data_IF_158632669354
#
_entry.id   IF_158632669354
#
_cell.length_a   1.000
_cell.length_b   1.000
_cell.length_c   1.000
_cell.angle_alpha   90.00
_cell.angle_beta   90.00
_cell.angle_gamma   90.00
#
_symmetry.space_group_name_H-M   'P 1'
#
loop_
_entity.id
_entity.type
_entity.pdbx_description
1 polymer ?
#
# COMPACT_ATOMS: atom_id res chain seq x y z
N UNK A 1 50.50 18.71 35.12
CA UNK A 1 49.03 19.08 34.32
C UNK A 1 49.18 17.60 33.27
N UNK A 2 50.08 17.52 32.25
CA UNK A 2 50.21 16.95 31.18
C UNK A 2 50.09 14.87 31.24
N UNK A 3 50.12 15.22 32.76
CA UNK A 3 49.97 13.52 33.38
C UNK A 3 48.73 13.25 33.64
N UNK A 4 48.01 13.65 34.70
CA UNK A 4 46.98 13.92 34.97
C UNK A 4 45.72 14.06 34.02
N UNK A 5 45.48 14.61 32.57
CA UNK A 5 44.98 14.40 31.61
C UNK A 5 45.25 12.98 30.36
N UNK A 6 46.34 12.52 30.62
CA UNK A 6 46.71 11.01 30.09
C UNK A 6 45.96 10.21 30.85
N UNK A 7 46.09 10.27 31.87
CA UNK A 7 45.57 9.31 33.17
C UNK A 7 43.20 9.49 33.03
N UNK A 8 43.33 10.84 32.80
CA UNK A 8 41.88 11.02 32.67
C UNK A 8 41.34 10.15 30.97
N UNK A 9 41.89 9.82 30.24
CA UNK A 9 41.73 9.51 28.67
C UNK A 9 41.57 7.90 28.68
N UNK A 10 42.95 7.81 29.68
CA UNK A 10 43.44 5.84 29.67
C UNK A 10 41.71 5.83 30.71
N UNK A 11 41.75 6.08 32.03
CA UNK A 11 40.26 5.76 32.14
C UNK A 11 39.10 6.01 31.56
N UNK A 12 39.32 6.47 30.82
CA UNK A 12 37.81 7.16 29.95
C UNK A 12 37.64 5.92 28.89
N UNK A 13 38.62 5.55 27.85
CA UNK A 13 38.84 4.35 27.19
C UNK A 13 38.68 3.01 27.73
N UNK A 14 39.05 2.59 29.01
CA UNK A 14 39.04 1.28 29.66
C UNK A 14 37.60 1.50 29.99
N UNK A 15 36.15 2.45 30.85
CA UNK A 15 35.25 2.61 30.52
C UNK A 15 33.98 2.28 29.50
N UNK A 16 35.04 2.91 27.96
CA UNK A 16 34.15 2.68 27.12
C UNK A 16 34.38 1.66 26.90
N UNK A 17 35.59 0.61 26.43
CA UNK A 17 35.65 -0.51 26.40
C UNK A 17 34.90 -1.68 27.08
N UNK A 18 34.34 -1.38 28.31
CA UNK A 18 33.45 -2.09 28.72
C UNK A 18 32.25 -1.91 29.06
N UNK A 19 31.96 -0.96 28.44
CA UNK A 19 30.53 -0.56 28.17
C UNK A 19 29.87 -1.60 26.96
N UNK A 20 30.88 -1.10 25.28
CA UNK A 20 30.58 -2.14 24.62
C UNK A 20 30.73 -3.04 24.25
N UNK A 21 30.95 -4.64 24.65
CA UNK A 21 31.68 -5.36 24.24
C UNK A 21 31.47 -5.80 22.79
N UNK A 22 32.84 -6.37 22.14
CA UNK A 22 32.99 -6.51 21.07
C UNK A 22 31.67 -7.11 20.15
N UNK A 23 30.74 -7.82 21.03
CA UNK A 23 29.91 -8.12 19.99
C UNK A 23 28.71 -7.31 19.75
N UNK A 24 29.10 -6.04 20.37
CA UNK A 24 27.73 -5.27 20.04
C UNK A 24 28.76 -4.07 18.76
N UNK A 25 29.73 -4.21 18.65
CA UNK A 25 30.29 -3.01 17.31
C UNK A 25 30.11 -4.08 16.07
N UNK A 26 30.08 -5.24 15.95
CA UNK A 26 30.15 -6.23 14.63
C UNK A 26 28.48 -5.00 13.57
N UNK A 27 28.56 -4.09 13.43
CA UNK A 27 28.09 -3.21 12.54
C UNK A 27 28.63 -3.48 11.40
N UNK A 28 27.51 -4.60 10.23
CA UNK A 28 27.96 -5.06 9.18
C UNK A 28 28.20 -3.79 8.00
N UNK A 29 29.20 -2.96 7.95
CA UNK A 29 29.70 -2.55 7.06
C UNK A 29 30.81 -2.69 6.27
N UNK A 30 30.10 -3.64 5.23
CA UNK A 30 31.21 -4.23 4.15
C UNK A 30 31.90 -3.09 2.93
N UNK A 31 31.52 -1.93 3.40
CA UNK A 31 32.32 -1.08 2.64
C UNK A 31 33.98 0.06 3.21
N UNK A 32 34.55 -0.47 2.90
CA UNK A 32 35.90 0.43 3.47
C UNK A 32 36.01 2.17 4.05
N UNK A 33 35.36 2.73 3.45
CA UNK A 33 34.76 4.13 3.34
C UNK A 33 33.72 4.39 4.66
N UNK A 34 32.88 3.30 5.58
CA UNK A 34 31.81 3.24 6.43
C UNK A 34 32.56 2.94 7.82
N UNK A 35 34.05 2.73 7.53
CA UNK A 35 34.62 2.15 8.70
C UNK A 35 35.61 3.19 9.11
N UNK A 36 36.55 4.45 8.19
CA UNK A 36 36.99 5.29 7.98
C UNK A 36 35.94 6.43 8.76
N UNK A 37 34.55 6.46 8.47
CA UNK A 37 33.65 7.39 9.27
C UNK A 37 33.72 6.93 10.48
N UNK A 38 32.91 5.76 10.82
CA UNK A 38 32.57 5.65 12.13
C UNK A 38 34.18 5.75 13.39
N UNK A 39 35.69 5.71 12.33
CA UNK A 39 36.28 5.84 13.56
C UNK A 39 36.78 7.79 13.75
N UNK A 40 36.26 8.31 12.65
CA UNK A 40 36.33 9.83 12.63
C UNK A 40 35.42 9.85 13.55
N UNK A 41 33.90 9.34 13.72
CA UNK A 41 33.09 9.85 14.52
C UNK A 41 33.21 9.37 16.19
N UNK A 42 33.49 8.10 16.01
CA UNK A 42 34.69 7.83 17.72
C UNK A 42 35.31 8.50 17.82
N UNK A 43 36.43 9.17 17.18
CA UNK A 43 37.32 10.01 17.92
C UNK A 43 36.58 11.88 18.07
N UNK A 44 35.68 11.77 17.34
CA UNK A 44 34.71 12.89 17.77
C UNK A 44 33.88 13.22 18.90
N UNK A 45 33.17 12.22 19.27
CA UNK A 45 32.53 11.56 20.61
C UNK A 45 33.81 11.86 22.00
N UNK A 46 34.83 11.04 21.65
CA UNK A 46 35.98 10.58 22.80
C UNK A 46 36.55 12.47 23.22
N UNK A 47 36.47 13.12 22.05
CA UNK A 47 37.28 14.38 22.56
C UNK A 47 35.79 15.38 22.56
N UNK A 48 34.85 15.33 22.51
CA UNK A 48 33.66 16.73 22.40
C UNK A 48 32.09 15.84 22.67
N UNK A 49 31.86 15.22 23.69
CA UNK A 49 30.74 14.58 23.58
C UNK A 49 29.56 15.35 22.87
N UNK A 50 29.55 15.38 21.86
CA UNK A 50 29.14 15.58 20.56
C UNK A 50 27.17 15.10 20.20
N UNK A 51 26.21 15.76 20.08
CA UNK A 51 25.05 14.94 19.87
C UNK A 51 24.85 14.59 18.54
N UNK A 52 25.69 15.11 17.42
CA UNK A 52 25.34 14.38 16.67
C UNK A 52 26.15 13.22 16.46
N UNK A 53 26.53 12.48 17.25
CA UNK A 53 27.17 11.24 17.41
C UNK A 53 25.82 10.61 17.93
N UNK A 54 25.12 10.64 18.84
CA UNK A 54 23.94 10.55 18.99
C UNK A 54 22.84 9.98 18.18
N UNK A 55 22.90 10.93 17.32
CA UNK A 55 21.81 10.97 16.36
C UNK A 55 22.62 10.39 14.68
N UNK A 56 23.70 9.88 14.91
CA UNK A 56 24.70 8.99 13.68
C UNK A 56 24.53 7.82 14.62
N UNK A 57 24.62 7.54 15.38
CA UNK A 57 24.56 6.14 16.06
C UNK A 57 22.67 5.58 15.90
N UNK A 58 21.83 6.79 16.15
CA UNK A 58 20.32 6.46 16.30
C UNK A 58 20.07 5.73 14.53
N UNK A 59 20.91 6.55 13.84
CA UNK A 59 20.26 6.44 12.49
C UNK A 59 21.08 5.39 12.03
N UNK A 60 22.81 4.74 12.32
CA UNK A 60 23.00 3.81 11.85
C UNK A 60 22.00 2.12 12.65
N UNK A 61 21.26 2.25 13.56
CA UNK A 61 20.95 1.75 13.71
C UNK A 61 19.07 0.89 14.20
N UNK A 62 18.53 2.13 13.17
CA UNK A 62 17.43 1.81 12.97
C UNK A 62 17.06 1.39 11.88
N UNK A 63 16.78 -0.14 12.33
CA UNK A 63 15.97 -0.88 11.58
C UNK A 63 15.40 -0.64 10.54
N UNK A 64 15.21 -1.17 9.08
CA UNK A 64 14.44 -0.10 8.48
C UNK A 64 13.29 -0.67 8.48
N UNK A 65 11.89 -0.13 8.57
CA UNK A 65 10.51 -0.29 8.44
C UNK A 65 10.30 -1.26 7.17
N UNK A 66 9.92 -2.56 7.16
CA UNK A 66 9.58 -2.89 6.05
C UNK A 66 7.97 -3.08 5.81
N UNK A 67 7.65 -3.18 4.35
CA UNK A 67 6.53 -2.41 4.14
C UNK A 67 5.92 -3.82 2.92
N UNK A 68 5.11 -4.06 3.43
CA UNK A 68 4.27 -5.06 1.59
C UNK A 68 3.18 -4.53 1.17
N UNK A 69 3.13 -5.21 0.25
CA UNK A 69 1.86 -4.94 -0.50
C UNK A 69 0.86 -5.95 -0.83
N UNK A 70 -0.40 -6.28 -0.36
CA UNK A 70 -1.29 -7.47 -1.06
C UNK A 70 -2.47 -6.57 -1.82
N UNK A 71 -2.24 -7.30 -3.10
CA UNK A 71 -3.10 -7.16 -3.79
C UNK A 71 -3.63 -8.70 -4.97
N UNK A 72 -5.07 -8.08 -5.63
CA UNK A 72 -5.77 -9.30 -6.08
C UNK A 72 -6.12 -8.98 -7.38
N UNK A 73 -5.91 -9.71 -8.55
CA UNK A 73 -5.50 -9.19 -10.22
C UNK A 73 -6.61 -10.17 -10.91
N UNK A 74 -7.39 -9.40 -11.10
CA UNK A 74 -8.25 -10.31 -12.88
C UNK A 74 -8.49 -9.69 -13.82
N UNK A 75 -8.31 -9.65 -14.73
CA UNK A 75 -8.11 -9.04 -15.91
C UNK A 75 -7.94 -7.26 -15.83
N UNK A 76 -6.16 -7.51 -15.11
CA UNK A 76 -5.54 -6.27 -15.09
C UNK A 76 -4.40 -6.16 -16.10
N UNK A 77 -4.31 -6.58 -16.70
CA UNK A 77 -2.69 -6.80 -17.37
C UNK A 77 -2.63 -5.35 -17.51
N UNK A 78 -3.46 -4.59 -18.42
CA UNK A 78 -3.19 -3.81 -18.80
C UNK A 78 -2.49 -2.04 -17.58
N UNK A 79 -2.52 -2.39 -16.86
CA UNK A 79 -2.29 -1.65 -15.56
C UNK A 79 -1.26 -2.18 -14.74
N UNK A 80 -0.75 -3.80 -14.71
CA UNK A 80 -0.23 -4.58 -13.90
C UNK A 80 1.15 -3.52 -13.70
N UNK A 81 1.60 -3.25 -14.68
CA UNK A 81 3.43 -2.31 -14.64
C UNK A 81 3.25 -1.62 -14.04
N UNK A 82 2.35 -0.75 -13.98
CA UNK A 82 2.15 1.03 -13.98
C UNK A 82 1.79 0.82 -12.04
N UNK A 83 0.89 0.03 -12.30
CA UNK A 83 0.68 -0.45 -10.35
C UNK A 83 1.78 -0.88 -9.56
N UNK A 84 2.94 -2.09 -10.25
CA UNK A 84 3.86 -2.05 -9.72
C UNK A 84 4.94 -1.19 -9.61
N UNK A 85 5.10 -0.66 -10.59
CA UNK A 85 6.33 0.59 -10.59
C UNK A 85 5.48 1.61 -9.57
N UNK A 86 4.56 2.00 -9.20
CA UNK A 86 4.36 2.99 -8.23
C UNK A 86 4.16 2.44 -6.92
N UNK A 87 4.08 1.51 -7.08
CA UNK A 87 4.47 0.95 -5.61
C UNK A 87 6.01 0.54 -5.21
N UNK A 88 6.85 0.49 -6.17
CA UNK A 88 8.23 -0.08 -6.09
C UNK A 88 9.17 1.66 -6.19
N UNK A 89 8.28 2.76 -6.18
CA UNK A 89 8.91 3.83 -6.31
C UNK A 89 8.40 4.55 -4.95
N UNK A 90 7.07 4.27 -4.38
CA UNK A 90 6.78 4.43 -3.03
C UNK A 90 7.80 4.15 -2.25
N UNK A 91 9.16 2.96 -2.31
CA UNK A 91 10.19 2.41 -1.45
C UNK A 91 8.88 1.00 -0.99
N UNK A 92 8.10 0.33 -1.20
CA UNK A 92 7.53 -0.86 -0.57
C UNK A 92 8.89 -1.86 -0.81
N UNK A 93 8.86 -3.02 -0.12
CA UNK A 93 9.85 -3.92 0.07
C UNK A 93 9.34 -4.75 -0.49
N UNK A 94 7.75 -5.28 -0.76
CA UNK A 94 7.46 -6.41 -1.55
C UNK A 94 5.62 -6.11 -1.85
N UNK A 95 5.49 -7.04 -3.12
CA UNK A 95 4.06 -7.13 -3.50
C UNK A 95 3.96 -8.76 -3.61
N UNK A 96 3.10 -9.03 -2.87
CA UNK A 96 2.26 -10.31 -2.98
C UNK A 96 0.65 -9.86 -4.15
N UNK A 97 0.77 -10.83 -4.86
CA UNK A 97 0.02 -10.74 -5.94
C UNK A 97 -1.07 -11.92 -6.77
N UNK A 98 -1.87 -12.10 -6.08
CA UNK A 98 -3.17 -12.95 -6.14
C UNK A 98 -3.81 -12.93 -7.62
N UNK A 99 -3.41 -13.68 -8.42
CA UNK A 99 -3.64 -13.73 -9.92
C UNK A 99 -5.06 -14.55 -9.53
N UNK A 100 -6.27 -14.07 -9.47
CA UNK A 100 -7.65 -14.41 -9.50
C UNK A 100 -8.37 -14.52 -11.14
N UNK A 101 -7.58 -14.90 -11.89
CA UNK A 101 -7.95 -14.96 -13.84
C UNK A 101 -8.57 -16.39 -13.47
N UNK A 102 -9.44 -16.59 -14.91
CA UNK A 102 -9.77 -17.65 -14.93
C UNK A 102 -8.60 -18.63 -15.73
N UNK A 103 -8.88 -19.93 -15.65
CA UNK A 103 -7.95 -20.64 -16.24
C UNK A 103 -6.99 -20.46 -17.82
N UNK A 104 -8.31 -20.22 -18.46
CA UNK A 104 -7.83 -20.01 -20.11
C UNK A 104 -7.82 -18.26 -20.22
N UNK A 105 -7.94 -17.04 -19.39
CA UNK A 105 -7.96 -16.10 -19.30
C UNK A 105 -6.57 -15.08 -19.49
N UNK A 106 -6.39 -14.30 -18.92
CA UNK A 106 -4.91 -13.28 -19.16
C UNK A 106 -3.92 -14.00 -18.40
N UNK A 107 -2.86 -13.96 -19.01
CA UNK A 107 -1.72 -14.74 -18.21
C UNK A 107 -0.77 -13.44 -17.55
N UNK A 108 -0.46 -13.77 -16.42
CA UNK A 108 -0.01 -12.25 -15.49
C UNK A 108 1.53 -12.48 -15.45
N UNK A 109 1.88 -13.70 -15.35
CA UNK A 109 3.10 -14.07 -15.61
C UNK A 109 4.74 -13.67 -16.15
N UNK A 110 3.97 -13.90 -17.40
CA UNK A 110 5.30 -13.23 -18.63
C UNK A 110 5.39 -11.80 -18.41
N UNK A 111 4.55 -11.32 -18.04
CA UNK A 111 3.87 -9.65 -18.47
C UNK A 111 4.83 -8.98 -17.32
N UNK A 112 4.69 -9.83 -15.73
CA UNK A 112 5.56 -9.07 -15.15
C UNK A 112 6.91 -9.94 -14.19
N UNK A 113 7.19 -11.23 -15.38
CA UNK A 113 8.60 -11.84 -14.74
C UNK A 113 9.43 -11.29 -14.65
N UNK A 114 9.75 -9.52 -14.66
CA UNK A 114 11.14 -9.00 -14.42
C UNK A 114 11.14 -8.70 -12.36
N UNK A 115 9.82 -8.77 -12.43
CA UNK A 115 9.91 -8.09 -11.25
C UNK A 115 9.55 -9.35 -10.12
N UNK A 116 8.91 -10.73 -10.63
CA UNK A 116 9.23 -12.20 -10.36
C UNK A 116 10.78 -12.34 -9.93
N UNK A 117 11.37 -12.08 -10.73
CA UNK A 117 12.81 -12.63 -10.89
C UNK A 117 13.48 -11.81 -9.69
N UNK A 118 13.29 -10.62 -9.63
CA UNK A 118 14.31 -9.13 -9.16
C UNK A 118 13.89 -9.70 -7.14
N UNK A 119 12.83 -10.45 -7.00
CA UNK A 119 11.87 -10.62 -5.92
C UNK A 119 11.15 -9.76 -5.67
N UNK A 120 11.04 -8.58 -6.15
CA UNK A 120 10.06 -7.71 -5.65
C UNK A 120 8.14 -8.20 -5.62
N UNK A 121 8.13 -9.08 -6.58
CA UNK A 121 6.64 -9.70 -6.64
C UNK A 121 6.64 -10.98 -6.30
N UNK A 122 5.74 -11.48 -5.81
CA UNK A 122 5.33 -12.85 -5.83
C UNK A 122 3.88 -12.89 -5.97
N UNK A 123 4.12 -13.61 -7.27
CA UNK A 123 3.09 -14.30 -7.99
C UNK A 123 2.39 -15.40 -7.44
N UNK A 124 0.93 -15.45 -6.86
CA UNK A 124 0.27 -16.08 -6.09
C UNK A 124 -0.56 -16.83 -6.90
N UNK A 125 -0.92 -18.25 -7.27
CA UNK A 125 -1.85 -18.64 -8.07
C UNK A 125 -3.10 -18.95 -7.39
N UNK A 126 -4.16 -17.88 -7.96
CA UNK A 126 -5.67 -18.32 -7.56
C UNK A 126 -6.50 -18.20 -8.50
N UNK A 127 -5.90 -18.87 -9.86
CA UNK A 127 -6.70 -19.24 -11.46
C UNK A 127 -7.76 -19.39 -11.19
N UNK A 128 -9.16 -19.10 -11.60
CA UNK A 128 -10.16 -20.27 -11.16
C UNK A 128 -10.29 -20.25 -10.03
N UNK A 129 -10.13 -19.66 -9.11
CA UNK A 129 -10.51 -19.75 -7.44
C UNK A 129 -11.57 -19.29 -7.13
N UNK A 130 -12.96 -19.37 -6.83
CA UNK A 130 -13.94 -18.57 -6.20
C UNK A 130 -14.25 -18.06 -5.10
N UNK A 131 -13.16 -18.69 -3.96
CA UNK A 131 -13.21 -18.25 -2.59
C UNK A 131 -14.18 -19.17 -1.85
N UNK A 132 -14.16 -19.16 -0.23
CA UNK A 132 -15.35 -19.79 0.42
C UNK A 132 -16.45 -18.64 0.40
N UNK A 133 -17.22 -19.03 0.55
CA UNK A 133 -18.31 -17.60 0.60
C UNK A 133 -18.24 -16.34 -0.54
N UNK A 134 -17.82 -16.96 -2.10
CA UNK A 134 -17.73 -16.42 -3.01
C UNK A 134 -16.85 -14.56 -2.95
N UNK A 135 -15.67 -14.85 -1.71
CA UNK A 135 -14.96 -13.65 -2.00
C UNK A 135 -13.64 -13.59 -1.60
N UNK A 136 -13.08 -14.27 -2.74
CA UNK A 136 -11.32 -14.38 -3.18
C UNK A 136 -10.90 -13.17 -2.57
N UNK A 137 -11.18 -12.18 -2.66
CA UNK A 137 -10.76 -11.07 -2.25
C UNK A 137 -10.46 -11.04 -1.08
N UNK A 138 -10.81 -11.45 -0.34
CA UNK A 138 -11.10 -11.44 1.19
C UNK A 138 -9.74 -12.04 2.07
N UNK A 139 -10.03 -13.71 0.72
CA UNK A 139 -9.05 -14.57 1.28
C UNK A 139 -7.78 -14.69 0.98
N UNK A 140 -7.48 -13.70 -0.59
CA UNK A 140 -6.27 -13.44 -0.88
C UNK A 140 -5.40 -12.68 0.27
N UNK A 141 -6.05 -11.65 0.92
CA UNK A 141 -6.25 -10.73 1.66
C UNK A 141 -5.64 -11.70 3.45
N UNK A 142 -6.30 -12.16 3.87
CA UNK A 142 -6.39 -13.17 5.35
C UNK A 142 -5.03 -13.91 4.60
N UNK A 143 -4.84 -14.68 3.76
CA UNK A 143 -3.80 -15.77 3.36
C UNK A 143 -2.53 -14.49 3.51
N UNK A 144 -2.48 -13.79 3.02
CA UNK A 144 -1.59 -13.00 2.94
C UNK A 144 -1.04 -12.18 3.89
N UNK A 145 -2.22 -12.09 5.02
CA UNK A 145 -1.69 -11.37 6.51
C UNK A 145 -1.10 -12.37 6.96
N UNK A 146 -1.92 -13.65 6.85
CA UNK A 146 -1.94 -14.32 8.30
C UNK A 146 -0.13 -15.39 7.99
N UNK A 147 0.53 -15.42 6.51
CA UNK A 147 1.61 -15.96 6.21
C UNK A 147 2.66 -14.92 6.30
N UNK A 148 2.27 -13.57 6.59
CA UNK A 148 3.56 -12.78 6.42
C UNK A 148 3.50 -11.19 7.60
N UNK A 149 2.51 -11.97 8.19
CA UNK A 149 2.16 -10.52 9.14
C UNK A 149 3.71 -10.70 10.46
N UNK A 150 4.12 -11.36 10.30
CA UNK A 150 5.21 -11.63 11.03
C UNK A 150 6.78 -10.72 10.38
N UNK A 151 7.29 -11.40 9.10
CA UNK A 151 7.51 -10.68 8.54
C UNK A 151 8.04 -9.51 7.78
N UNK A 152 7.01 -8.45 7.80
CA UNK A 152 6.47 -6.89 7.62
C UNK A 152 5.79 -6.03 8.63
N UNK A 153 7.05 -4.96 9.28
CA UNK A 153 6.30 -4.71 9.94
C UNK A 153 4.86 -3.45 9.85
N UNK A 154 4.52 -3.59 8.71
CA UNK A 154 2.95 -3.25 7.77
C UNK A 154 3.02 -4.25 6.77
N UNK A 155 1.67 -4.31 6.47
CA UNK A 155 0.86 -4.18 5.51
C UNK A 155 -0.22 -3.62 4.75
N UNK A 156 -0.01 -3.38 3.42
CA UNK A 156 -1.67 -2.94 2.91
C UNK A 156 -2.11 -3.69 2.36
N UNK A 157 -3.44 -3.05 1.76
CA UNK A 157 -4.07 -3.74 0.97
C UNK A 157 -5.21 -3.08 0.44
N UNK A 158 -4.80 -2.98 -1.15
CA UNK A 158 -5.14 -1.85 -2.24
C UNK A 158 -5.73 -2.63 -3.48
N UNK A 159 -6.63 -2.16 -4.53
CA UNK A 159 -7.16 -2.51 -5.61
C UNK A 159 -5.97 -2.18 -6.53
N UNK A 160 -6.09 -3.03 -7.72
CA UNK A 160 -5.54 -2.02 -8.89
C UNK A 160 -5.83 -0.52 -9.41
N UNK A 161 -6.82 -0.08 -8.69
CA UNK A 161 -6.88 0.74 -9.88
C UNK A 161 -6.75 1.83 -8.55
N UNK A 162 -6.42 1.60 -7.18
CA UNK A 162 -5.78 2.39 -6.48
C UNK A 162 -4.40 2.73 -6.19
N UNK A 163 -4.19 4.33 -6.34
CA UNK A 163 -2.78 4.33 -6.08
C UNK A 163 -2.39 5.47 -4.62
N UNK A 164 -1.58 5.34 -3.82
CA UNK A 164 -1.21 5.64 -2.41
C UNK A 164 -0.39 7.05 -2.85
N UNK A 165 -0.96 8.09 -2.89
CA UNK A 165 0.23 9.17 -2.73
C UNK A 165 0.33 9.86 -1.29
N UNK A 166 1.73 10.19 -0.86
CA UNK A 166 2.73 10.62 0.46
C UNK A 166 2.62 11.67 0.05
N UNK A 167 2.38 12.25 1.32
CA UNK A 167 2.60 13.97 1.88
C UNK A 167 4.18 13.93 2.61
N UNK A 168 4.96 14.87 2.55
CA UNK A 168 5.30 15.59 1.31
C UNK A 168 5.64 15.01 0.03
N UNK A 169 5.31 15.35 -1.27
CA UNK A 169 5.84 14.77 -1.93
C UNK A 169 7.40 13.90 -1.86
N UNK A 170 7.29 13.22 -2.41
CA UNK A 170 8.93 12.44 -2.74
C UNK A 170 9.08 11.00 -1.36
N UNK A 171 8.28 11.70 0.13
CA UNK A 171 8.54 10.76 0.70
C UNK A 171 8.31 8.89 1.03
N UNK A 172 9.31 8.41 1.22
CA UNK A 172 8.59 6.93 1.36
C UNK A 172 7.84 6.20 1.95
N UNK A 173 7.41 5.29 2.02
CA UNK A 173 6.63 4.56 2.61
C UNK A 173 6.80 4.38 4.31
N UNK A 174 8.13 3.67 4.43
CA UNK A 174 8.84 3.53 5.61
C UNK A 174 8.73 4.70 6.21
N UNK A 175 8.99 5.99 6.08
CA UNK A 175 9.44 6.80 6.70
C UNK A 175 8.08 7.40 6.49
N UNK A 176 6.81 7.46 5.89
CA UNK A 176 6.01 7.77 6.27
C UNK A 176 4.91 7.26 8.05
N UNK A 177 5.45 5.74 7.40
CA UNK A 177 4.73 5.02 8.59
C UNK A 177 5.79 4.85 10.26
N UNK A 178 6.92 5.17 10.00
CA UNK A 178 7.64 5.77 10.80
C UNK A 178 7.71 6.84 11.77
N UNK A 179 6.64 7.47 11.65
CA UNK A 179 6.52 8.78 12.38
C UNK A 179 5.74 8.50 13.21
N UNK A 180 5.78 9.44 14.75
CA UNK A 180 5.33 9.36 16.06
C UNK A 180 4.26 9.10 16.06
N UNK A 181 3.45 10.05 15.05
CA UNK A 181 1.78 10.00 14.82
C UNK A 181 0.92 8.71 14.75
N UNK A 182 1.92 7.74 14.65
CA UNK A 182 1.30 6.02 14.27
C UNK A 182 1.90 4.99 15.18
N UNK A 183 2.86 5.84 16.46
CA UNK A 183 3.19 4.92 16.85
C UNK A 183 2.20 4.27 17.73
N UNK A 184 1.60 4.54 18.57
CA UNK A 184 -0.01 3.65 18.93
C UNK A 184 -1.19 3.34 18.09
N UNK A 185 -1.29 3.40 16.83
CA UNK A 185 -2.04 3.31 15.74
C UNK A 185 -1.56 1.94 15.14
N UNK A 186 -2.52 0.82 15.16
CA UNK A 186 -1.90 -0.55 14.59
C UNK A 186 -2.90 -0.84 13.18
N UNK A 187 -3.43 0.68 13.31
CA UNK A 187 -4.36 0.76 11.73
C UNK A 187 -3.90 2.44 10.91
N UNK A 188 -3.49 2.20 10.13
CA UNK A 188 -3.94 3.58 9.63
C UNK A 188 -4.35 3.25 8.32
N UNK A 189 -5.95 4.29 8.23
CA UNK A 189 -6.79 4.23 7.45
C UNK A 189 -6.55 5.53 6.33
N UNK A 190 -6.66 4.85 5.33
CA UNK A 190 -6.32 6.28 3.91
C UNK A 190 -7.77 6.21 2.93
N UNK A 191 -8.35 7.56 3.07
CA UNK A 191 -9.33 7.98 2.30
C UNK A 191 -9.29 8.05 0.99
N UNK A 192 -10.17 7.28 0.35
CA UNK A 192 -10.08 7.96 -1.29
C UNK A 192 -9.93 9.16 -1.86
N UNK A 193 -9.58 9.62 -3.01
CA UNK A 193 -9.80 10.43 -3.90
C UNK A 193 -10.45 9.91 -5.15
N UNK A 194 -11.60 9.93 -5.17
CA UNK A 194 -11.74 9.43 -6.72
C UNK A 194 -12.07 10.48 -8.03
N UNK A 195 -11.51 9.84 -8.85
CA UNK A 195 -11.47 10.25 -10.30
C UNK A 195 -11.89 10.11 -11.22
N UNK A 196 -12.31 11.22 -12.07
CA UNK A 196 -13.68 10.58 -13.02
C UNK A 196 -12.87 9.87 -14.51
N UNK A 197 -13.72 9.63 -15.32
CA UNK A 197 -12.90 8.55 -16.41
C UNK A 197 -12.38 10.42 -17.42
N UNK A 198 -12.05 11.30 -16.95
CA UNK A 198 -11.78 12.27 -17.93
C UNK A 198 -12.34 12.63 -19.32
N UNK A 199 -13.57 11.69 -19.52
CA UNK A 199 -14.37 11.86 -20.71
C UNK A 199 -13.95 11.19 -21.73
N UNK A 200 -13.10 9.77 -21.13
CA UNK A 200 -12.29 9.22 -22.39
C UNK A 200 -13.26 8.16 -22.15
N UNK A 201 -13.21 7.65 -23.61
CA UNK A 201 -14.61 6.12 -23.59
C UNK A 201 -13.21 4.83 -23.73
N UNK A 202 -12.19 4.74 -24.55
CA UNK A 202 -11.19 3.74 -24.75
C UNK A 202 -10.00 3.89 -23.53
N UNK A 203 -9.26 2.79 -23.73
CA UNK A 203 -8.26 2.42 -22.92
C UNK A 203 -6.97 3.34 -23.74
N UNK A 204 -6.49 4.10 -23.04
CA UNK A 204 -5.20 4.43 -23.78
C UNK A 204 -3.64 4.18 -22.61
N UNK A 205 -3.19 3.43 -23.63
CA UNK A 205 -1.59 2.71 -22.96
C UNK A 205 -0.40 3.96 -22.38
N UNK A 206 -1.42 4.79 -20.95
CA UNK A 206 -0.67 5.49 -20.19
C UNK A 206 -1.22 5.13 -18.66
N UNK A 207 -0.59 5.46 -17.77
CA UNK A 207 -1.05 4.95 -16.23
C UNK A 207 -2.03 5.94 -15.94
N UNK A 208 -2.72 5.32 -15.14
CA UNK A 208 -4.00 5.88 -14.52
C UNK A 208 -4.24 7.69 -14.13
N UNK A 209 -2.59 8.00 -13.71
CA UNK A 209 -2.23 9.35 -12.87
C UNK A 209 -2.62 10.51 -14.14
N UNK A 210 -2.13 9.61 -15.70
CA UNK A 210 -1.98 10.89 -16.21
C UNK A 210 -2.72 10.80 -17.39
N UNK A 211 -4.21 10.00 -17.24
CA UNK A 211 -5.13 9.83 -17.95
C UNK A 211 -6.40 10.54 -17.14
N UNK A 212 -6.39 10.31 -15.91
CA UNK A 212 -7.66 10.91 -15.28
C UNK A 212 -6.93 11.59 -14.02
N UNK A 213 -7.13 13.01 -14.34
CA UNK A 213 -6.57 13.72 -13.68
C UNK A 213 -8.29 14.78 -13.20
N UNK A 214 -9.30 14.81 -13.69
CA UNK A 214 -10.12 15.50 -13.49
C UNK A 214 -11.14 14.65 -11.85
N UNK A 215 -11.57 15.57 -10.99
CA UNK A 215 -12.23 14.27 -10.17
C UNK A 215 -13.67 14.22 -9.97
N UNK A 216 -13.96 13.07 -9.68
CA UNK A 216 -14.91 12.54 -9.64
C UNK A 216 -16.26 13.59 -8.99
N UNK A 217 -16.96 13.97 -9.36
CA UNK A 217 -18.63 14.84 -8.94
C UNK A 217 -19.35 13.92 -7.98
N UNK A 218 -18.96 12.48 -7.96
CA UNK A 218 -19.63 11.87 -6.79
C UNK A 218 -19.07 11.86 -5.13
N UNK A 219 -20.19 12.66 -4.67
CA UNK A 219 -20.09 13.34 -3.17
C UNK A 219 -19.64 12.31 -1.92
N UNK A 220 -19.56 11.43 -2.23
CA UNK A 220 -19.98 10.34 -0.98
C UNK A 220 -18.71 9.85 -0.93
N UNK A 221 -17.82 9.36 -2.14
CA UNK A 221 -16.98 8.29 -2.15
C UNK A 221 -15.66 9.06 -1.31
N UNK A 222 -15.10 10.07 -1.34
CA UNK A 222 -14.06 10.46 -0.04
C UNK A 222 -13.97 10.08 1.01
N UNK A 223 -15.42 9.85 1.68
CA UNK A 223 -15.13 9.52 2.80
C UNK A 223 -14.54 7.27 3.45
N UNK A 224 -14.69 7.05 2.32
CA UNK A 224 -14.09 5.85 1.82
C UNK A 224 -12.88 5.59 2.02
N UNK A 225 -12.18 4.75 2.76
CA UNK A 225 -10.76 4.28 3.55
C UNK A 225 -10.49 2.79 2.39
N UNK A 226 -9.32 2.81 2.81
CA UNK A 226 -8.82 1.38 2.59
C UNK A 226 -7.49 1.71 3.84
N UNK A 227 -6.78 0.04 4.49
CA UNK A 227 -6.19 0.00 5.50
C UNK A 227 -4.98 -0.33 5.02
N UNK A 228 -4.13 0.18 5.84
CA UNK A 228 -2.31 -0.21 6.01
C UNK A 228 -2.40 -0.82 7.95
N UNK A 229 -2.08 -2.43 7.90
CA UNK A 229 -2.00 -2.59 9.17
C UNK A 229 -0.54 -3.49 9.62
N UNK A 230 -0.14 -2.39 10.72
CA UNK A 230 0.82 -2.92 11.42
C UNK A 230 0.98 -5.04 11.06
N UNK A 231 1.74 -5.42 11.19
CA UNK A 231 2.70 -6.44 11.56
C UNK A 231 2.08 -6.97 13.10
N UNK A 232 2.33 -8.06 13.81
CA UNK A 232 2.16 -8.53 14.99
C UNK A 232 0.56 -8.46 15.73
N UNK A 233 -0.24 -8.00 14.46
CA UNK A 233 -1.57 -8.09 15.06
C UNK A 233 -2.55 -9.25 15.54
N UNK A 234 -2.92 -9.72 16.62
CA UNK A 234 -3.22 -11.26 16.38
C UNK A 234 -4.35 -11.31 15.53
N UNK A 235 -3.99 -12.30 14.86
CA UNK A 235 -5.10 -13.51 13.71
C UNK A 235 -6.23 -13.15 14.19
N UNK A 236 -6.84 -14.13 15.23
CA UNK A 236 -8.05 -14.14 15.57
C UNK A 236 -9.29 -13.14 15.28
N UNK A 237 -8.34 -11.85 15.04
CA UNK A 237 -9.75 -10.71 14.99
C UNK A 237 -9.65 -10.39 12.89
N UNK A 238 -8.55 -11.08 12.65
CA UNK A 238 -8.67 -10.35 11.17
C UNK A 238 -9.75 -11.47 10.49
N UNK A 239 -9.98 -12.41 10.82
CA UNK A 239 -10.87 -13.35 9.82
C UNK A 239 -12.24 -12.95 10.10
N UNK A 240 -12.66 -12.10 10.60
CA UNK A 240 -14.26 -11.84 10.74
C UNK A 240 -14.03 -10.66 10.06
N UNK A 241 -13.40 -9.70 9.30
CA UNK A 241 -14.30 -8.95 8.09
C UNK A 241 -14.49 -9.93 7.00
N UNK A 242 -15.86 -8.57 6.38
CA UNK A 242 -16.33 -9.25 5.61
C UNK A 242 -15.93 -8.38 4.18
N UNK A 243 -15.50 -7.38 4.60
CA UNK A 243 -14.98 -6.04 3.73
C UNK A 243 -13.68 -5.67 3.30
N UNK A 244 -12.90 -5.63 2.45
CA UNK A 244 -11.98 -4.53 1.56
C UNK A 244 -11.55 -3.46 2.72
N UNK A 245 -12.45 -2.74 2.29
CA UNK A 245 -12.34 -1.87 3.14
C UNK A 245 -12.13 -1.38 4.48
N UNK A 246 -12.77 -2.76 5.74
CA UNK A 246 -12.30 -3.02 6.83
C UNK A 246 -12.08 -4.21 7.12
N UNK A 247 -10.52 -3.99 7.55
CA UNK A 247 -10.06 -5.55 7.80
C UNK A 247 -10.22 -6.17 9.24
N UNK A 248 -10.41 -5.20 10.54
CA UNK A 248 -10.70 -5.66 11.37
C UNK A 248 -11.74 -4.91 12.61
N UNK A 249 -12.56 -5.50 13.34
CA UNK A 249 -13.54 -5.15 13.83
C UNK A 249 -13.69 -4.93 15.21
N UNK A 250 -12.34 -4.57 16.21
CA UNK A 250 -12.46 -4.33 17.28
C UNK A 250 -10.52 -4.00 17.38
N UNK A 251 -10.15 -3.10 17.03
CA UNK A 251 -8.81 -2.72 16.70
C UNK A 251 -8.95 -1.25 16.75
N UNK A 252 -8.04 -0.45 17.59
CA UNK A 252 -7.88 0.72 17.22
C UNK A 252 -7.39 1.32 16.12
N UNK A 253 -8.04 2.37 15.80
CA UNK A 253 -7.04 2.40 14.17
C UNK A 253 -7.06 4.24 14.40
N UNK A 254 -5.95 5.03 13.24
CA UNK A 254 -6.60 5.98 12.64
C UNK A 254 -6.33 7.00 11.73
N UNK A 255 -6.67 7.79 11.07
CA UNK A 255 -6.74 8.40 9.80
C UNK A 255 -5.56 8.94 9.58
N UNK A 256 -4.94 9.49 8.23
CA UNK A 256 -3.63 9.64 7.79
C UNK A 256 -3.26 10.93 8.57
N UNK A 257 -3.73 11.40 9.70
CA UNK A 257 -2.98 12.64 10.41
C UNK A 257 -2.56 11.74 11.43
N UNK A 258 -3.17 10.95 11.87
CA UNK A 258 -2.62 9.92 13.51
C UNK A 258 -4.29 9.89 14.20
N UNK A 259 -5.11 10.93 14.08
CA UNK A 259 -6.28 11.24 14.74
C UNK A 259 -7.12 9.91 14.85
N UNK A 260 -7.52 9.36 15.90
CA UNK A 260 -8.10 8.05 16.43
C UNK A 260 -9.54 7.86 15.38
N UNK A 261 -9.67 7.35 15.10
CA UNK A 261 -10.78 6.76 13.89
C UNK A 261 -11.32 5.32 14.56
N UNK A 262 -12.58 5.53 15.17
CA UNK A 262 -13.62 4.64 15.75
C UNK A 262 -14.51 4.09 14.47
N UNK A 263 -14.95 4.76 13.55
CA UNK A 263 -15.67 4.44 12.37
C UNK A 263 -15.22 2.88 11.40
N UNK A 264 -15.99 2.53 10.81
CA UNK A 264 -15.25 0.97 10.42
C UNK A 264 -15.09 1.06 8.79
N UNK A 265 -15.75 1.74 7.91
CA UNK A 265 -15.61 2.07 6.57
C UNK A 265 -15.22 3.59 6.10
N UNK A 266 -15.80 4.32 7.09
CA UNK A 266 -15.79 5.76 6.43
C UNK A 266 -14.54 6.72 7.61
N UNK A 267 -14.05 7.56 6.75
CA UNK A 267 -13.77 8.75 7.81
C UNK A 267 -14.05 10.09 7.37
N UNK A 268 -14.92 10.83 8.06
CA UNK A 268 -15.74 11.64 7.58
C UNK A 268 -15.65 12.76 8.64
N UNK A 269 -14.84 13.87 8.38
CA UNK A 269 -14.71 14.68 6.85
C UNK A 269 -13.10 14.03 6.76
N UNK A 270 -13.12 13.69 5.05
CA UNK A 270 -11.95 12.98 4.81
C UNK A 270 -10.89 13.53 5.17
N UNK A 271 -9.84 12.80 5.70
CA UNK A 271 -8.50 12.97 6.17
C UNK A 271 -7.58 13.29 4.55
N UNK A 272 -7.31 13.79 4.19
CA UNK A 272 -6.10 14.16 2.79
C UNK A 272 -4.78 14.98 3.62
N UNK A 273 -4.43 14.98 4.98
CA UNK A 273 -3.60 15.78 4.79
C UNK A 273 -1.90 15.10 4.64
N UNK A 274 -1.65 14.22 5.06
CA UNK A 274 -0.06 13.49 4.86
C UNK A 274 -0.48 12.13 4.24
N UNK A 275 -1.75 11.47 3.53
CA UNK A 275 -1.90 10.28 2.64
C UNK A 275 -3.05 10.53 1.93
N UNK A 276 -3.46 10.64 0.50
CA UNK A 276 -4.30 9.83 -0.16
C UNK A 276 -4.19 8.55 -0.86
N UNK A 277 -5.72 8.24 -1.19
CA UNK A 277 -5.70 6.96 -2.27
C UNK A 277 -6.49 7.17 -2.91
N UNK A 278 -5.61 7.76 -4.01
CA UNK A 278 -6.28 8.08 -5.41
C UNK A 278 -7.16 6.59 -5.97
N UNK A 279 -8.32 6.71 -6.47
CA UNK A 279 -8.73 5.85 -6.56
C UNK A 279 -9.63 6.19 -8.20
N UNK A 280 -9.58 5.42 -8.96
CA UNK A 280 -9.74 5.61 -10.58
C UNK A 280 -10.60 4.85 -11.43
N UNK A 281 -12.02 5.67 -11.65
CA UNK A 281 -13.27 4.98 -12.32
C UNK A 281 -13.10 4.36 -13.76
N UNK A 282 -11.79 4.79 -14.03
CA UNK A 282 -11.53 3.70 -15.50
C UNK A 282 -12.69 4.44 -16.47
N UNK A 283 -12.22 4.13 -18.02
CA UNK A 283 -13.39 4.36 -18.92
C UNK A 283 -14.34 3.62 -19.19
N UNK A 284 -15.39 4.15 -19.89
CA UNK A 284 -17.09 3.27 -19.97
C UNK A 284 -16.33 2.08 -20.45
N UNK A 285 -15.64 1.85 -21.69
CA UNK A 285 -15.44 0.61 -22.29
C UNK A 285 -14.85 -0.67 -21.32
N UNK A 286 -13.51 -0.20 -20.24
CA UNK A 286 -12.73 -0.51 -19.56
C UNK A 286 -14.06 -0.92 -17.86
N UNK A 287 -14.65 -0.01 -17.81
CA UNK A 287 -15.94 -0.61 -16.89
C UNK A 287 -16.88 -1.45 -17.21
N UNK A 288 -17.36 -1.23 -18.48
CA UNK A 288 -18.09 -2.40 -18.95
C UNK A 288 -17.35 -3.84 -18.95
N UNK A 289 -16.04 -3.98 -19.68
CA UNK A 289 -15.07 -5.16 -19.17
C UNK A 289 -15.13 -4.98 -17.98
N UNK A 290 -14.85 -4.53 -17.17
CA UNK A 290 -15.41 -4.95 -15.42
C UNK A 290 -16.66 -5.33 -15.29
N UNK A 291 -17.46 -5.14 -15.49
CA UNK A 291 -18.97 -5.92 -14.92
C UNK A 291 -18.90 -7.22 -16.19
N UNK A 292 -18.37 -7.02 -16.71
CA UNK A 292 -18.73 -8.67 -17.83
C UNK A 292 -17.48 -9.55 -16.67
N UNK A 293 -16.47 -9.53 -16.39
CA UNK A 293 -15.31 -10.08 -16.13
C UNK A 293 -16.26 -10.59 -14.53
N UNK A 294 -17.34 -10.14 -14.31
CA UNK A 294 -17.76 -10.17 -12.54
C UNK A 294 -16.78 -9.55 -11.62
N UNK A 295 -17.16 -9.33 -10.67
CA UNK A 295 -15.96 -9.18 -9.01
C UNK A 295 -15.76 -10.62 -8.93
N UNK A 296 -14.17 -11.12 -8.19
CA UNK A 296 -14.15 -12.17 -7.78
C UNK A 296 -15.06 -13.67 -7.49
N UNK A 297 -16.47 -12.59 -6.96
CA UNK A 297 -17.66 -13.05 -6.75
C UNK A 297 -18.64 -13.56 -8.02
N UNK A 298 -18.95 -15.00 -8.47
CA UNK A 298 -19.91 -15.55 -9.10
C UNK A 298 -20.17 -14.76 -10.20
N UNK A 299 -19.97 -15.78 -11.37
CA UNK A 299 -21.24 -15.70 -12.83
C UNK A 299 -22.67 -15.81 -12.30
N UNK A 300 -23.39 -14.81 -11.40
CA UNK A 300 -24.64 -14.63 -11.41
C UNK A 300 -24.79 -14.10 -12.94
N UNK A 301 -25.97 -14.05 -13.37
CA UNK A 301 -26.93 -13.43 -14.55
C UNK A 301 -26.90 -12.07 -13.68
N UNK A 302 -26.15 -10.72 -14.07
CA UNK A 302 -26.94 -9.71 -13.73
C UNK A 302 -28.10 -9.60 -13.80
N UNK A 303 -28.93 -9.18 -12.76
CA UNK A 303 -30.16 -9.39 -13.14
C UNK A 303 -30.32 -7.17 -13.30
N UNK A 304 -31.60 -7.34 -13.89
CA UNK A 304 -31.72 -5.85 -14.78
C UNK A 304 -31.47 -4.66 -13.16
N UNK A 305 -31.93 -4.82 -12.49
CA UNK A 305 -31.71 -3.86 -11.06
C UNK A 305 -30.21 -3.65 -11.31
N UNK A 306 -29.28 -4.79 -10.68
CA UNK A 306 -28.09 -4.80 -10.84
C UNK A 306 -27.08 -3.75 -11.31
N UNK A 307 -27.93 -4.31 -13.00
CA UNK A 307 -26.99 -3.13 -14.18
C UNK A 307 -27.51 -1.40 -14.02
N UNK A 308 -28.35 -1.28 -13.61
CA UNK A 308 -29.21 -0.39 -13.26
C UNK A 308 -28.24 0.22 -12.29
N UNK A 309 -27.93 -0.25 -10.94
CA UNK A 309 -27.29 0.08 -10.06
C UNK A 309 -25.51 0.08 -10.20
N UNK A 310 -25.08 -0.21 -11.26
CA UNK A 310 -23.78 -0.26 -12.05
C UNK A 310 -24.04 0.98 -13.04
N UNK A 311 -24.87 1.05 -13.61
CA UNK A 311 -24.81 2.36 -14.46
C UNK A 311 -25.23 3.71 -13.56
N UNK A 312 -26.07 3.49 -12.65
CA UNK A 312 -26.06 5.06 -11.82
C UNK A 312 -24.88 5.28 -11.28
N UNK A 313 -24.11 4.16 -10.56
CA UNK A 313 -22.81 4.41 -10.38
C UNK A 313 -22.01 4.87 -10.64
N UNK A 314 -21.45 4.45 -12.08
CA UNK A 314 -20.80 5.11 -13.22
C UNK A 314 -21.00 6.78 -13.80
N UNK A 315 -22.29 6.69 -13.83
CA UNK A 315 -22.67 8.28 -14.27
C UNK A 315 -22.54 9.12 -13.00
N UNK A 316 -22.62 8.97 -11.89
CA UNK A 316 -22.80 9.45 -10.68
C UNK A 316 -21.29 10.15 -10.29
N UNK A 317 -20.10 9.88 -10.98
CA UNK A 317 -18.99 10.64 -10.66
C UNK A 317 -18.48 10.74 -12.34
N UNK A 318 -19.07 10.36 -13.22
CA UNK A 318 -18.80 10.54 -14.78
C UNK A 318 -19.61 11.56 -15.55
N UNK A 319 -19.13 12.15 -16.56
CA UNK A 319 -20.27 12.99 -17.34
C UNK A 319 -21.08 11.62 -18.20
N UNK A 320 -22.46 11.93 -18.28
CA UNK A 320 -23.15 11.00 -18.59
C UNK A 320 -23.59 11.49 -20.72
N UNK A 321 -22.95 11.57 -21.37
CA UNK A 321 -22.68 11.73 -22.78
C UNK A 321 -23.92 10.61 -23.31
N UNK A 322 -24.42 10.53 -24.34
CA UNK A 322 -25.34 9.48 -25.78
C UNK A 322 -24.35 8.78 -25.76
N UNK A 323 -22.86 8.90 -26.18
CA UNK A 323 -22.13 7.74 -26.72
C UNK A 323 -21.68 6.71 -25.46
N UNK A 324 -21.28 7.25 -24.45
CA UNK A 324 -21.14 6.51 -23.15
C UNK A 324 -22.28 5.50 -22.38
N UNK A 325 -23.86 6.02 -22.91
CA UNK A 325 -25.07 5.82 -22.85
C UNK A 325 -25.52 4.35 -23.45
N UNK A 326 -24.97 4.73 -24.83
CA UNK A 326 -25.17 3.88 -25.47
C UNK A 326 -24.43 2.57 -25.70
N UNK A 327 -22.64 2.65 -25.13
CA UNK A 327 -22.09 2.02 -25.22
C UNK A 327 -22.44 1.00 -24.00
N UNK A 328 -22.74 1.32 -22.69
CA UNK A 328 -23.62 0.48 -21.38
C UNK A 328 -24.66 -0.56 -22.28
N UNK A 329 -25.73 0.16 -22.60
CA UNK A 329 -26.92 -0.71 -23.22
C UNK A 329 -26.47 -1.09 -24.06
N UNK A 330 -25.63 -1.18 -25.15
CA UNK A 330 -25.20 -2.01 -26.26
C UNK A 330 -24.50 -3.53 -25.45
N UNK A 331 -23.70 -2.96 -24.34
CA UNK A 331 -23.26 -4.05 -24.27
C UNK A 331 -23.50 -5.27 -23.29
N UNK A 332 -25.20 -4.27 -22.41
CA UNK A 332 -25.85 -5.61 -21.53
C UNK A 332 -27.32 -5.59 -22.19
N UNK A 333 -27.78 -5.13 -23.35
CA UNK A 333 -29.03 -5.18 -23.92
C UNK A 333 -29.64 -4.36 -22.98
N UNK A 334 -29.43 -3.26 -22.64
CA UNK A 334 -30.55 -2.49 -21.86
C UNK A 334 -30.98 -0.88 -22.58
N UNK A 335 -31.64 -0.25 -21.96
CA UNK A 335 -32.46 1.00 -22.58
C UNK A 335 -32.74 1.92 -21.01
N UNK A 336 -31.39 2.07 -20.09
CA UNK A 336 -31.42 2.88 -19.22
C UNK A 336 -30.58 4.53 -19.95
N UNK A 337 -31.65 5.41 -19.28
CA UNK A 337 -31.49 6.63 -19.59
C UNK A 337 -30.80 7.62 -18.39
#
# INVERSE_FOLDING_TARGET
>A
MLLNRKRALYSKKKRFKKKYSKKQIEIKCNKPTSKILLLIFVLLEIRFNHPVYKLFIKALNTKKTKVCLCAIAKWENLYLKFYIEHYRHLGYDHIYLYDNNNIDDEKVEDLIKKYINSGFVTLIDYRGYRGKKNNPQMEAYYDCYDKHYQEYDWLSFFDLDEYLILKPKGIKIDNFLESERYKDCPIVKINWLLYSDNDQIEYENKPFTKRFTKLSKHKSTGSTIKSIMRGNISYHNFSKSYSPHYLYKKTKSCSSSGKPSQSTYYINPPDYKFAILNHYTRTISEYVKKIKRGRAVVKSVLSKGRLKHFFNSFFAGNNKTHEKVKIFNDAFNTSFE
#
